data_IF_661039973231
#
_entry.id   IF_661039973231
#
_cell.length_a   1.000
_cell.length_b   1.000
_cell.length_c   1.000
_cell.angle_alpha   90.00
_cell.angle_beta   90.00
_cell.angle_gamma   90.00
#
_symmetry.space_group_name_H-M   'P 1'
#
loop_
_entity.id
_entity.type
_entity.pdbx_description
1 polymer ?
#
# COMPACT_ATOMS: atom_id res chain seq x y z
N UNK A 1 1.14 -9.71 64.46
CA UNK A 1 0.31 -9.88 63.30
C UNK A 1 0.39 -8.70 62.11
N UNK A 2 1.60 -8.40 61.48
CA UNK A 2 1.77 -7.34 60.31
C UNK A 2 2.58 -7.27 59.34
N UNK A 3 3.21 -8.66 59.19
CA UNK A 3 3.88 -9.06 57.58
C UNK A 3 2.94 -9.63 56.30
N UNK A 4 1.94 -9.99 56.84
CA UNK A 4 0.44 -10.70 55.78
C UNK A 4 -0.01 -9.52 55.12
N UNK A 5 -0.09 -7.58 55.03
CA UNK A 5 -0.48 -7.58 54.28
C UNK A 5 0.62 -6.86 52.99
N UNK A 6 1.62 -7.07 53.17
CA UNK A 6 2.62 -6.20 52.02
C UNK A 6 2.96 -7.44 51.04
N UNK A 7 2.52 -8.64 51.36
CA UNK A 7 2.60 -9.97 50.12
C UNK A 7 1.67 -9.97 48.83
N UNK A 8 0.31 -9.55 49.48
CA UNK A 8 -1.21 -9.26 48.34
C UNK A 8 -0.54 -7.89 47.42
N UNK A 9 -0.27 -6.90 47.44
CA UNK A 9 0.11 -5.76 46.83
C UNK A 9 1.21 -6.64 45.34
N UNK A 10 1.94 -7.42 45.65
CA UNK A 10 2.98 -7.84 44.58
C UNK A 10 2.44 -9.01 43.19
N UNK A 11 1.23 -8.88 43.53
CA UNK A 11 0.45 -10.01 42.72
C UNK A 11 -0.96 -9.31 41.90
N UNK A 12 -0.99 -8.11 41.54
CA UNK A 12 -1.61 -7.64 40.61
C UNK A 12 -0.75 -8.24 39.45
N UNK A 13 -1.05 -9.28 38.40
CA UNK A 13 -0.51 -9.22 37.27
C UNK A 13 -0.99 -8.33 36.48
N UNK A 14 0.34 -7.36 35.69
CA UNK A 14 -0.08 -6.97 34.51
C UNK A 14 -0.80 -7.23 33.90
N UNK A 15 -2.07 -7.29 33.84
CA UNK A 15 -3.24 -7.53 32.67
C UNK A 15 -3.59 -5.97 31.99
N UNK A 16 -2.00 -5.36 32.02
CA UNK A 16 -1.89 -4.16 31.36
C UNK A 16 -2.10 -5.24 29.25
N UNK A 17 -3.39 -5.25 29.09
CA UNK A 17 -3.72 -5.60 27.90
C UNK A 17 -2.15 -4.69 27.08
N UNK A 18 -1.63 -5.42 26.51
CA UNK A 18 0.13 -5.10 25.75
C UNK A 18 -0.75 -3.85 24.67
N UNK A 19 -0.55 -2.41 24.84
CA UNK A 19 -0.96 -1.47 24.13
C UNK A 19 -0.20 -1.50 22.79
N UNK A 20 -1.13 -1.37 21.66
CA UNK A 20 -0.23 -1.17 20.87
C UNK A 20 0.43 0.00 20.43
N UNK A 21 2.02 0.20 20.09
CA UNK A 21 2.21 1.11 20.01
C UNK A 21 3.60 0.76 18.78
N UNK A 22 4.44 1.68 18.62
CA UNK A 22 5.59 1.86 17.61
C UNK A 22 5.93 0.46 17.23
N UNK A 23 6.30 -0.24 18.34
CA UNK A 23 7.26 -1.53 18.36
C UNK A 23 6.20 -2.61 18.62
N UNK A 24 4.93 -2.52 17.88
CA UNK A 24 4.10 -4.33 17.86
C UNK A 24 3.94 -3.99 16.29
N UNK A 25 3.98 -5.08 15.96
CA UNK A 25 4.35 -5.64 14.54
C UNK A 25 3.15 -5.05 13.69
N UNK A 26 3.26 -5.04 12.53
CA UNK A 26 2.09 -4.69 11.48
C UNK A 26 0.74 -5.81 11.42
N UNK A 27 1.40 -6.91 11.51
CA UNK A 27 0.28 -8.16 11.73
C UNK A 27 -0.65 -7.59 13.13
N UNK A 28 -0.05 -7.67 14.57
CA UNK A 28 -0.94 -6.81 15.31
C UNK A 28 -1.86 -5.68 15.10
N UNK A 29 -0.87 -4.59 14.42
CA UNK A 29 -2.06 -3.45 14.08
C UNK A 29 -2.90 -3.64 13.28
N UNK A 30 -2.94 -5.08 11.99
CA UNK A 30 -4.06 -5.47 11.05
C UNK A 30 -5.18 -5.94 11.67
N UNK A 31 -4.54 -6.54 12.46
CA UNK A 31 -5.74 -7.42 13.19
C UNK A 31 -6.70 -6.55 14.59
N UNK A 32 -6.06 -5.90 14.91
CA UNK A 32 -6.90 -4.87 16.00
C UNK A 32 -8.04 -3.98 15.52
N UNK A 33 -8.86 -4.44 15.93
CA UNK A 33 -9.92 -3.47 15.22
C UNK A 33 -10.14 -2.15 15.78
N UNK A 34 -9.54 -1.67 16.42
CA UNK A 34 -9.37 -0.30 17.27
C UNK A 34 -8.18 0.52 16.71
N UNK A 35 -7.07 -0.03 15.94
CA UNK A 35 -6.40 0.67 15.18
C UNK A 35 -6.44 0.53 13.70
N UNK A 36 -5.70 1.40 13.12
CA UNK A 36 -5.80 1.74 11.25
C UNK A 36 -4.30 2.19 10.70
N UNK A 37 -3.54 2.12 10.09
CA UNK A 37 -2.32 2.56 9.99
C UNK A 37 -2.92 3.17 8.73
N UNK A 38 -2.36 4.23 8.48
CA UNK A 38 -2.52 5.30 7.19
C UNK A 38 -1.96 4.56 6.05
N UNK A 39 -1.18 3.39 6.02
CA UNK A 39 -0.13 3.08 5.20
C UNK A 39 0.04 3.27 3.62
N UNK A 40 0.86 4.18 3.16
CA UNK A 40 1.11 4.80 1.79
C UNK A 40 1.26 4.01 1.13
N UNK A 41 0.77 4.37 -0.37
CA UNK A 41 0.90 3.01 -1.68
C UNK A 41 1.76 3.97 -2.70
N UNK A 42 2.08 2.50 -3.14
CA UNK A 42 3.09 2.81 -4.59
C UNK A 42 1.81 2.43 -5.80
N UNK A 43 1.61 2.73 -6.84
CA UNK A 43 0.71 2.67 -7.69
C UNK A 43 1.43 2.04 -8.68
N UNK A 44 1.02 0.70 -9.12
CA UNK A 44 1.54 0.08 -10.87
C UNK A 44 0.48 0.02 -11.59
N UNK A 45 0.86 0.37 -12.61
CA UNK A 45 0.19 0.62 -14.02
C UNK A 45 0.13 -0.86 -14.63
N UNK A 46 -0.61 -1.98 -14.65
CA UNK A 46 -0.48 -3.21 -14.83
C UNK A 46 -1.35 -3.09 -16.46
N UNK A 47 -0.42 -3.45 -17.41
CA UNK A 47 -1.37 -3.34 -18.75
C UNK A 47 -1.37 -5.28 -19.32
N UNK A 48 -2.52 -5.82 -20.13
CA UNK A 48 -1.96 -6.70 -20.56
C UNK A 48 -0.84 -6.73 -21.78
N UNK A 49 -0.19 -7.94 -22.34
CA UNK A 49 0.31 -8.28 -23.36
C UNK A 49 0.26 -7.53 -24.70
N UNK A 50 -0.88 -7.84 -24.73
CA UNK A 50 -1.51 -7.06 -26.43
C UNK A 50 -2.52 -5.67 -25.96
N UNK A 51 -2.04 -4.94 -24.78
CA UNK A 51 -2.40 -3.93 -24.82
C UNK A 51 -4.34 -3.69 -24.36
N UNK A 52 -4.79 -4.80 -24.41
CA UNK A 52 -6.55 -4.70 -24.17
C UNK A 52 -7.22 -4.53 -23.43
N UNK A 53 -6.52 -5.06 -22.44
CA UNK A 53 -6.45 -4.58 -20.37
C UNK A 53 -5.72 -4.03 -19.63
N UNK A 54 -6.32 -3.10 -18.76
CA UNK A 54 -5.58 -1.89 -18.34
C UNK A 54 -5.78 -2.21 -16.98
N UNK A 55 -5.19 -1.92 -15.47
CA UNK A 55 -5.53 -1.93 -14.47
C UNK A 55 -4.85 -0.77 -13.84
N UNK A 56 -4.72 -0.34 -12.41
CA UNK A 56 -4.62 0.58 -11.81
C UNK A 56 -4.45 -0.23 -10.49
N UNK A 57 -3.19 -0.36 -9.39
CA UNK A 57 -2.96 -1.50 -8.92
C UNK A 57 -2.61 -0.49 -7.61
N UNK A 58 -3.40 0.18 -6.42
CA UNK A 58 -2.44 0.35 -4.97
C UNK A 58 -1.86 -0.73 -4.19
N UNK A 59 -0.66 -0.72 -4.43
CA UNK A 59 0.03 -1.53 -3.43
C UNK A 59 0.24 -0.57 -2.50
N UNK A 60 0.38 -1.47 -1.06
CA UNK A 60 0.67 -0.52 0.48
C UNK A 60 2.55 -1.22 -0.01
N UNK A 61 2.91 -0.03 0.90
CA UNK A 61 4.79 0.11 0.60
C UNK A 61 4.89 -1.48 1.80
N UNK A 62 4.07 -1.74 2.78
CA UNK A 62 4.31 -2.80 3.36
C UNK A 62 4.69 -4.15 2.32
N UNK A 63 3.78 -4.37 1.65
CA UNK A 63 3.97 -4.94 0.42
C UNK A 63 4.76 -4.91 -0.90
N UNK A 64 5.53 -4.14 -1.15
CA UNK A 64 6.27 -3.85 -2.08
C UNK A 64 7.89 -4.03 -1.62
N UNK A 65 8.27 -4.40 -2.28
CA UNK A 65 9.58 -4.87 -2.37
C UNK A 65 10.93 -4.03 -3.06
N UNK A 66 12.11 -3.86 -3.16
CA UNK A 66 12.81 -3.62 -4.31
C UNK A 66 13.65 -4.28 -5.22
N UNK A 67 14.52 -4.32 -5.79
CA UNK A 67 15.23 -4.81 -6.56
C UNK A 67 15.89 -3.80 -7.62
N UNK A 68 17.63 -4.08 -7.73
CA UNK A 68 18.17 -3.50 -8.76
C UNK A 68 18.04 -4.40 -10.15
N UNK A 69 18.26 -3.76 -10.97
CA UNK A 69 17.55 -4.43 -12.14
C UNK A 69 18.92 -4.61 -13.28
N UNK A 70 19.17 -5.37 -14.13
CA UNK A 70 20.09 -5.68 -15.07
C UNK A 70 20.67 -4.14 -15.91
N UNK A 71 20.17 -3.45 -16.01
CA UNK A 71 20.37 -2.73 -16.23
C UNK A 71 20.66 -1.37 -14.89
N UNK A 72 20.80 -1.65 -14.34
CA UNK A 72 21.70 -1.04 -12.63
C UNK A 72 20.40 0.28 -12.41
N UNK A 73 18.95 0.01 -13.16
CA UNK A 73 17.73 0.73 -12.07
C UNK A 73 17.42 0.22 -11.09
N UNK A 74 16.65 0.91 -10.07
CA UNK A 74 16.25 0.67 -8.44
C UNK A 74 15.25 0.64 -9.39
N UNK A 75 14.03 -0.82 -8.96
CA UNK A 75 12.86 -1.25 -9.21
C UNK A 75 12.00 -1.60 -7.79
N UNK A 76 10.55 -1.20 -7.87
CA UNK A 76 10.02 -1.97 -7.16
C UNK A 76 9.07 -2.47 -8.08
N UNK A 77 8.92 -3.89 -6.39
CA UNK A 77 7.94 -5.00 -7.48
C UNK A 77 6.88 -4.87 -6.46
N UNK A 78 5.58 -5.04 -6.76
CA UNK A 78 4.43 -5.27 -5.91
C UNK A 78 3.40 -6.21 -5.86
N UNK A 79 4.55 -7.54 -6.17
CA UNK A 79 3.65 -8.36 -6.93
C UNK A 79 2.72 -8.90 -8.24
N UNK A 80 2.07 -9.58 -8.33
CA UNK A 80 1.60 -10.01 -9.48
C UNK A 80 0.00 -9.35 -9.53
N UNK A 81 -0.35 -9.03 -10.98
CA UNK A 81 -2.05 -9.15 -10.50
C UNK A 81 -2.58 -9.51 -12.04
N UNK A 82 -4.02 -10.35 -11.99
CA UNK A 82 -4.94 -10.84 -13.35
C UNK A 82 -5.07 -9.61 -14.09
N UNK A 83 -5.33 -9.65 -15.24
CA UNK A 83 -5.49 -8.35 -16.40
C UNK A 83 -5.92 -9.03 -17.86
N UNK A 84 -7.20 -8.62 -17.67
CA UNK A 84 -8.02 -9.13 -18.82
C UNK A 84 -7.19 -9.42 -20.23
N UNK A 85 -6.90 -10.21 -20.70
CA UNK A 85 -6.16 -9.98 -22.29
C UNK A 85 -7.46 -10.02 -22.92
N UNK A 86 -8.36 -10.57 -23.23
CA UNK A 86 -9.44 -10.88 -23.80
C UNK A 86 -10.85 -10.02 -23.22
N UNK A 87 -11.76 -9.26 -24.20
CA UNK A 87 -13.16 -9.19 -23.51
C UNK A 87 -14.13 -9.97 -24.84
N UNK A 88 -15.28 -10.66 -24.44
CA UNK A 88 -16.22 -10.42 -25.11
C UNK A 88 -17.03 -8.98 -25.53
N UNK A 89 -16.94 -8.65 -27.13
CA UNK A 89 -17.90 -8.00 -27.57
C UNK A 89 -19.10 -7.70 -27.32
N UNK A 90 -19.65 -7.32 -26.18
CA UNK A 90 -21.03 -7.02 -26.46
C UNK A 90 -21.62 -5.99 -26.73
N UNK A 91 -21.50 -5.50 -28.31
CA UNK A 91 -22.29 -4.94 -28.87
C UNK A 91 -22.78 -3.50 -28.73
N UNK A 92 -22.28 -2.86 -27.53
CA UNK A 92 -22.28 -1.12 -26.82
C UNK A 92 -20.77 -0.79 -26.84
N UNK A 93 -20.61 0.49 -27.50
CA UNK A 93 -19.13 1.57 -27.08
C UNK A 93 -19.16 2.17 -25.58
N UNK A 94 -19.99 0.82 -25.14
CA UNK A 94 -19.85 1.40 -23.32
C UNK A 94 -18.79 0.58 -22.83
N UNK A 95 -18.05 0.76 -21.90
CA UNK A 95 -17.14 -0.62 -21.33
C UNK A 95 -17.74 -1.01 -19.85
N UNK A 96 -18.84 -0.47 -19.62
CA UNK A 96 -19.41 -1.27 -18.29
C UNK A 96 -19.95 -2.36 -18.88
N UNK A 97 -20.26 -3.13 -20.00
CA UNK A 97 -20.86 -4.15 -20.76
C UNK A 97 -19.88 -5.60 -20.81
N UNK A 98 -18.42 -4.79 -20.53
CA UNK A 98 -17.33 -6.07 -20.90
C UNK A 98 -16.85 -7.11 -20.15
N UNK A 99 -17.50 -8.10 -20.54
CA UNK A 99 -17.08 -9.55 -20.02
C UNK A 99 -15.48 -9.90 -19.82
N UNK A 100 -14.59 -10.23 -18.94
CA UNK A 100 -13.59 -10.59 -19.35
C UNK A 100 -13.70 -11.72 -20.52
N UNK A 101 -12.74 -12.87 -21.19
CA UNK A 101 -13.37 -14.08 -21.33
C UNK A 101 -11.71 -14.98 -21.42
N UNK A 102 -10.79 -13.96 -21.44
CA UNK A 102 -9.11 -14.87 -20.51
C UNK A 102 -8.83 -13.89 -20.15
N UNK A 103 -8.14 -13.86 -18.94
CA UNK A 103 -6.85 -13.32 -17.82
C UNK A 103 -5.41 -13.65 -18.22
N UNK A 104 -4.52 -12.47 -18.47
CA UNK A 104 -3.15 -13.18 -18.29
C UNK A 104 -2.86 -12.63 -16.60
N UNK A 105 -1.72 -13.18 -16.09
CA UNK A 105 -0.70 -12.47 -14.75
C UNK A 105 0.36 -11.92 -15.35
N UNK A 106 0.21 -10.68 -14.89
CA UNK A 106 1.32 -9.44 -15.26
C UNK A 106 2.25 -9.16 -13.65
N UNK A 107 3.00 -9.20 -13.83
CA UNK A 107 4.79 -8.49 -12.70
C UNK A 107 3.99 -6.81 -12.85
N UNK A 108 4.49 -6.53 -11.51
CA UNK A 108 3.88 -5.42 -11.01
C UNK A 108 4.72 -4.80 -10.81
N UNK A 109 5.71 -4.13 -12.20
CA UNK A 109 7.04 -3.64 -12.28
C UNK A 109 6.94 -2.25 -11.94
N UNK A 110 7.92 -1.04 -11.67
CA UNK A 110 8.18 -0.06 -12.27
C UNK A 110 9.56 0.49 -11.45
N UNK A 111 9.94 1.34 -12.16
CA UNK A 111 11.54 2.26 -12.03
C UNK A 111 11.05 3.05 -10.72
N UNK A 112 11.64 3.39 -9.40
CA UNK A 112 11.70 3.58 -8.10
C UNK A 112 11.38 5.40 -8.91
N UNK A 113 12.37 5.71 -9.47
CA UNK A 113 12.11 6.89 -10.31
C UNK A 113 11.22 7.10 -10.98
N UNK A 114 10.72 8.26 -11.06
CA UNK A 114 9.32 8.67 -12.37
C UNK A 114 9.42 10.20 -12.23
N UNK A 115 8.59 10.41 -13.93
CA UNK A 115 8.36 11.67 -13.99
C UNK A 115 6.42 11.91 -13.96
N UNK A 116 6.21 12.62 -13.19
CA UNK A 116 5.15 12.61 -12.37
C UNK A 116 4.41 13.82 -13.56
N UNK A 117 3.19 13.69 -14.18
CA UNK A 117 2.79 14.83 -14.90
C UNK A 117 1.83 15.06 -14.14
N UNK A 118 1.53 16.47 -14.35
CA UNK A 118 0.11 17.23 -13.66
C UNK A 118 -0.49 18.04 -14.32
N UNK A 119 -2.21 18.32 -14.22
CA UNK A 119 -2.60 19.42 -15.39
C UNK A 119 -1.90 20.39 -14.75
N UNK A 120 -1.68 21.78 -15.14
CA UNK A 120 -1.45 23.35 -14.84
C UNK A 120 -2.48 23.82 -15.42
N UNK A 121 -3.40 23.54 -16.78
CA UNK A 121 -3.84 24.20 -17.25
C UNK A 121 -5.09 23.91 -17.47
N UNK A 122 -6.39 24.22 -17.32
CA UNK A 122 -7.59 23.45 -17.61
C UNK A 122 -8.43 24.45 -18.81
N UNK A 123 -8.56 24.18 -20.43
CA UNK A 123 -9.52 24.72 -20.88
C UNK A 123 -10.81 23.60 -21.19
N UNK A 124 -12.10 24.18 -21.08
CA UNK A 124 -13.12 23.32 -21.23
C UNK A 124 -13.52 21.42 -20.55
N UNK A 125 -12.76 21.83 -19.65
CA UNK A 125 -12.82 20.80 -18.61
C UNK A 125 -11.83 19.46 -19.11
N UNK A 126 -10.93 19.72 -20.45
CA UNK A 126 -9.62 19.05 -20.72
C UNK A 126 -8.55 19.71 -20.24
N UNK A 127 -7.23 19.09 -20.06
CA UNK A 127 -5.99 19.59 -19.75
C UNK A 127 -5.41 19.83 -20.49
N UNK A 128 -5.27 21.29 -20.76
CA UNK A 128 -4.92 22.02 -22.20
C UNK A 128 -3.43 22.40 -21.72
N UNK A 129 -2.21 22.15 -20.54
CA UNK A 129 -1.35 22.13 -20.50
C UNK A 129 -0.91 21.82 -19.20
N UNK A 130 0.19 20.81 -19.71
CA UNK A 130 0.73 19.89 -18.41
C UNK A 130 2.24 20.15 -18.11
N UNK A 131 2.74 20.01 -16.94
CA UNK A 131 3.73 20.13 -16.25
C UNK A 131 4.40 18.54 -15.74
N UNK A 132 5.66 18.65 -15.94
CA UNK A 132 6.56 17.32 -15.51
C UNK A 132 7.24 17.24 -14.11
N UNK A 133 7.08 16.88 -13.00
CA UNK A 133 7.93 16.81 -12.18
C UNK A 133 8.29 15.30 -12.02
N UNK A 134 9.78 15.38 -11.58
CA UNK A 134 10.45 14.35 -11.55
C UNK A 134 10.56 13.77 -9.84
N UNK A 135 10.01 12.62 -9.70
CA UNK A 135 9.71 12.11 -8.76
C UNK A 135 10.29 10.61 -8.55
N UNK A 136 10.53 10.44 -7.04
CA UNK A 136 11.40 9.15 -6.33
C UNK A 136 10.62 8.59 -4.88
N UNK A 137 9.66 7.53 -5.30
CA UNK A 137 9.18 6.69 -4.33
C UNK A 137 10.63 6.37 -3.15
N UNK A 138 10.18 7.09 -1.86
CA UNK A 138 10.65 7.00 -0.72
C UNK A 138 11.14 4.98 -0.33
N UNK A 139 12.20 4.62 0.44
CA UNK A 139 12.60 3.46 0.79
C UNK A 139 11.81 3.13 2.32
N UNK A 140 12.03 4.12 2.70
CA UNK A 140 11.09 4.66 4.26
C UNK A 140 10.33 5.44 4.28
N UNK A 141 9.14 5.03 5.13
CA UNK A 141 7.90 5.98 5.50
C UNK A 141 7.59 6.12 6.68
N UNK A 142 7.03 6.93 7.30
CA UNK A 142 6.91 7.48 8.52
C UNK A 142 5.21 6.98 8.46
N UNK A 143 4.83 6.17 9.00
CA UNK A 143 3.48 5.64 9.08
C UNK A 143 2.17 6.17 10.41
N UNK A 144 1.69 6.69 10.15
CA UNK A 144 0.55 7.09 10.85
C UNK A 144 -0.54 5.98 11.34
N UNK A 145 -0.58 5.66 12.42
CA UNK A 145 -1.71 4.73 13.13
C UNK A 145 -2.55 5.59 14.37
N UNK A 146 -3.77 5.31 13.55
CA UNK A 146 -5.13 6.17 14.26
C UNK A 146 -5.82 5.00 15.21
N UNK A 147 -5.96 5.80 16.22
CA UNK A 147 -6.97 4.80 17.04
C UNK A 147 -8.15 5.48 16.93
N UNK A 148 -9.66 4.46 17.51
CA UNK A 148 -10.55 4.80 17.71
C UNK A 148 -10.53 4.45 19.11
N UNK A 149 -11.98 4.59 19.84
CA UNK A 149 -12.62 4.39 21.11
C UNK A 149 -13.86 3.20 21.10
N UNK A 150 -14.40 3.24 20.21
CA UNK A 150 -15.65 2.40 19.79
C UNK A 150 -15.59 1.89 18.80
N UNK A 151 -15.94 0.58 18.72
CA UNK A 151 -16.06 0.15 16.90
C UNK A 151 -16.64 0.74 15.97
N UNK A 152 -17.84 1.36 16.65
CA UNK A 152 -18.63 2.34 15.64
C UNK A 152 -18.13 3.63 15.47
N UNK A 153 -16.74 3.97 15.58
CA UNK A 153 -16.12 5.47 15.36
C UNK A 153 -15.43 5.15 14.11
N UNK A 154 -15.46 6.41 13.56
CA UNK A 154 -14.81 6.33 12.48
C UNK A 154 -13.13 6.63 12.67
N UNK A 155 -12.43 5.67 11.93
CA UNK A 155 -10.42 6.17 12.12
C UNK A 155 -10.69 7.54 11.79
N UNK A 156 -10.52 8.83 11.79
CA UNK A 156 -10.23 10.22 11.47
C UNK A 156 -8.51 10.40 11.49
N UNK A 157 -8.56 10.40 10.09
CA UNK A 157 -6.71 11.01 9.78
C UNK A 157 -6.36 12.60 10.03
N UNK A 158 -7.55 13.07 10.10
CA UNK A 158 -7.96 14.21 11.00
C UNK A 158 -7.16 14.99 12.16
N UNK A 159 -7.75 13.45 13.38
CA UNK A 159 -7.10 13.67 14.36
C UNK A 159 -5.66 13.17 14.70
N UNK A 160 -4.77 13.81 15.84
CA UNK A 160 -3.56 13.14 16.15
C UNK A 160 -3.62 11.63 15.93
N UNK A 161 -2.48 11.42 15.17
CA UNK A 161 -1.79 9.89 15.07
C UNK A 161 -1.56 9.30 17.04
N UNK A 162 -2.13 8.02 16.93
CA UNK A 162 -2.11 7.17 18.81
C UNK A 162 -0.37 7.34 18.31
N UNK A 163 -0.03 6.45 17.12
CA UNK A 163 1.69 6.13 17.23
C UNK A 163 2.06 6.93 16.06
N UNK A 164 3.41 7.18 15.48
CA UNK A 164 3.83 6.92 14.68
C UNK A 164 4.46 5.38 14.22
N UNK A 165 4.66 4.80 13.00
CA UNK A 165 5.90 4.01 13.14
C UNK A 165 6.57 3.50 11.49
N UNK A 166 7.37 3.67 11.70
CA UNK A 166 8.69 3.75 10.35
C UNK A 166 8.13 2.11 9.25
N UNK A 167 7.89 2.32 7.99
CA UNK A 167 7.92 1.05 7.63
C UNK A 167 9.61 1.32 6.53
N UNK A 168 10.20 0.02 5.93
CA UNK A 168 11.22 0.10 5.26
C UNK A 168 10.56 -0.73 4.19
N UNK A 169 10.74 -0.56 2.82
CA UNK A 169 10.55 -1.22 1.16
C UNK A 169 11.83 -2.35 1.25
N UNK A 170 11.56 -3.36 1.57
CA UNK A 170 12.93 -4.75 1.71
C UNK A 170 12.99 -4.79 0.70
N UNK A 171 14.27 -5.44 0.42
CA UNK A 171 14.93 -5.62 -0.96
C UNK A 171 14.35 -7.35 -0.83
N UNK A 172 14.06 -7.23 -2.52
CA UNK A 172 13.73 -9.06 -3.00
C UNK A 172 15.31 -9.31 -3.92
N UNK A 173 16.14 -10.32 -3.14
CA UNK A 173 17.17 -10.90 -3.40
C UNK A 173 16.94 -11.07 -5.11
N UNK A 174 15.65 -12.17 -5.32
CA UNK A 174 15.14 -13.00 -6.42
C UNK A 174 14.03 -12.68 -7.25
N UNK A 175 13.80 -11.29 -6.88
CA UNK A 175 12.83 -10.41 -7.80
C UNK A 175 13.37 -10.51 -9.26
N UNK A 176 14.53 -9.62 -9.00
CA UNK A 176 15.03 -9.85 -10.71
C UNK A 176 14.92 -10.78 -11.61
N UNK A 177 15.42 -12.02 -10.86
CA UNK A 177 15.47 -13.86 -11.28
C UNK A 177 13.98 -13.99 -12.11
N UNK A 178 12.95 -13.08 -11.16
CA UNK A 178 11.49 -13.68 -11.81
C UNK A 178 10.45 -12.90 -12.50
N UNK A 179 11.39 -12.14 -13.05
CA UNK A 179 10.95 -11.28 -14.25
C UNK A 179 11.68 -11.86 -15.64
N UNK A 180 11.00 -12.13 -16.30
CA UNK A 180 10.92 -13.49 -16.98
C UNK A 180 9.99 -12.44 -18.61
#
# INVERSE_FOLDING_TARGET
MKILLSLMLALFPALASAQLGPQSDWGDIYRNRFYSPDMPVVIFHAKSSNGVGSKLIFAKVNQVSRFVGADGVEYLYGGTAEICNNYAVTGSLSDSDRVCLTTETVELVRPRAYQFEFCIFRSDGVCAGYATSDKQYPLTYDVAVYRRLSESDAFHSAAPPAFTKRVQVLECADCAGRLR
#
